data_IF_361159978136
#
_entry.id   IF_361159978136
#
_cell.length_a   1.000
_cell.length_b   1.000
_cell.length_c   1.000
_cell.angle_alpha   90.00
_cell.angle_beta   90.00
_cell.angle_gamma   90.00
#
_symmetry.space_group_name_H-M   'P 1'
#
loop_
_entity.id
_entity.type
_entity.pdbx_description
1 polymer ?
#
# COMPACT_ATOMS: atom_id res chain seq x y z
N UNK A 1 16.63 33.30 -8.72
CA UNK A 1 16.93 32.15 -9.30
C UNK A 1 16.12 31.24 -8.10
N UNK A 2 14.49 31.14 -8.53
CA UNK A 2 13.60 30.04 -7.24
C UNK A 2 12.53 29.69 -8.00
N UNK A 3 12.65 29.02 -9.24
CA UNK A 3 11.44 27.91 -9.93
C UNK A 3 12.25 26.86 -9.62
N UNK A 4 13.27 26.27 -9.37
CA UNK A 4 13.77 24.73 -9.18
C UNK A 4 13.33 24.11 -8.08
N UNK A 5 13.00 24.87 -6.76
CA UNK A 5 12.43 24.12 -5.50
C UNK A 5 10.70 23.79 -5.57
N UNK A 6 10.36 24.14 -6.93
CA UNK A 6 8.71 24.08 -7.02
C UNK A 6 8.80 23.03 -7.65
N UNK A 7 9.81 22.34 -8.27
CA UNK A 7 9.77 21.41 -9.68
C UNK A 7 10.03 19.76 -8.56
N UNK A 8 10.66 19.36 -7.38
CA UNK A 8 10.58 18.17 -6.58
C UNK A 8 10.79 18.22 -5.31
N UNK A 9 9.46 18.03 -4.36
CA UNK A 9 9.32 18.79 -2.69
C UNK A 9 10.19 17.03 -2.35
N UNK A 10 10.77 15.59 -2.87
CA UNK A 10 10.76 14.27 -2.05
C UNK A 10 12.14 13.91 -2.52
N UNK A 11 13.72 14.65 -2.84
CA UNK A 11 14.64 14.11 -2.87
C UNK A 11 15.74 14.39 -2.31
N UNK A 12 15.51 14.42 -0.76
CA UNK A 12 16.68 13.97 -0.29
C UNK A 12 16.93 12.37 0.16
N UNK A 13 17.97 11.92 -0.22
CA UNK A 13 18.21 10.28 0.58
C UNK A 13 17.55 10.11 2.23
N UNK A 14 18.00 11.52 2.86
CA UNK A 14 17.49 11.54 4.14
C UNK A 14 15.35 11.31 4.12
N UNK A 15 15.08 12.08 3.74
CA UNK A 15 13.19 12.09 3.74
C UNK A 15 12.76 11.41 3.10
N UNK A 16 13.78 9.82 2.17
CA UNK A 16 13.21 8.86 2.04
C UNK A 16 12.88 8.10 2.86
N UNK A 17 14.45 8.05 3.86
CA UNK A 17 14.94 7.12 4.94
C UNK A 17 13.86 7.09 6.19
N UNK A 18 13.70 8.76 6.28
CA UNK A 18 12.66 8.70 7.66
C UNK A 18 11.30 8.38 7.08
N UNK A 19 10.72 8.72 5.76
CA UNK A 19 9.55 8.53 5.52
C UNK A 19 8.98 6.74 5.53
N UNK A 20 10.33 5.55 5.15
CA UNK A 20 10.01 4.39 5.54
C UNK A 20 10.26 4.56 6.66
N UNK A 21 10.68 4.77 7.31
CA UNK A 21 10.75 4.66 9.18
C UNK A 21 9.56 4.86 9.68
N UNK A 22 8.99 6.37 9.10
CA UNK A 22 8.09 6.69 9.70
C UNK A 22 6.91 5.50 9.27
N UNK A 23 6.44 5.21 8.33
CA UNK A 23 5.28 4.40 7.60
C UNK A 23 5.52 3.26 8.04
N UNK A 24 6.38 2.35 8.10
CA UNK A 24 6.81 1.42 8.39
C UNK A 24 6.32 1.44 10.19
N UNK A 25 6.63 2.14 10.85
CA UNK A 25 6.19 2.18 12.66
C UNK A 25 4.66 2.78 12.25
N UNK A 26 4.11 3.41 11.75
CA UNK A 26 2.81 3.41 11.54
C UNK A 26 1.75 2.39 11.00
N UNK A 27 2.06 1.54 10.43
CA UNK A 27 1.43 0.71 10.11
C UNK A 27 1.32 -0.63 10.81
N UNK A 28 2.90 -1.09 11.54
CA UNK A 28 2.88 -2.09 12.46
C UNK A 28 2.27 -1.51 13.98
N UNK A 29 2.02 -0.28 13.86
CA UNK A 29 1.49 -0.24 15.21
C UNK A 29 -0.36 -0.52 15.28
N UNK A 30 -0.42 0.03 14.05
CA UNK A 30 -2.13 -0.21 13.47
C UNK A 30 -2.21 -1.36 13.32
N UNK A 31 -1.41 -2.51 13.17
CA UNK A 31 -1.65 -3.99 12.85
C UNK A 31 -1.42 -4.49 14.73
N UNK A 32 -0.68 -4.30 15.17
CA UNK A 32 -0.34 -4.31 16.63
C UNK A 32 -1.70 -3.66 17.42
N UNK A 33 -2.23 -3.27 16.92
CA UNK A 33 -3.25 -2.52 17.77
C UNK A 33 -4.67 -3.17 17.22
N UNK A 34 -4.90 -3.39 16.14
CA UNK A 34 -5.78 -4.33 15.33
C UNK A 34 -5.75 -5.68 16.04
N UNK A 35 -4.53 -6.53 16.26
CA UNK A 35 -5.11 -7.85 17.24
C UNK A 35 -5.03 -7.54 18.71
N UNK A 36 -4.55 -6.16 19.51
CA UNK A 36 -4.87 -6.05 20.74
C UNK A 36 -6.62 -5.95 20.84
N UNK A 37 -7.31 -5.52 19.63
CA UNK A 37 -8.75 -5.46 19.86
C UNK A 37 -9.09 -6.53 19.29
N UNK A 38 -8.43 -8.15 19.19
CA UNK A 38 -9.00 -9.83 18.41
C UNK A 38 -9.35 -8.79 16.81
N UNK A 39 -9.31 -8.08 16.31
CA UNK A 39 -9.41 -8.11 14.82
C UNK A 39 -8.16 -8.40 14.00
N UNK A 40 -9.00 -9.12 12.82
CA UNK A 40 -7.87 -9.56 11.94
C UNK A 40 -7.37 -8.53 11.33
N UNK A 41 -6.30 -8.27 11.16
CA UNK A 41 -5.02 -6.92 10.26
C UNK A 41 -4.99 -7.35 9.56
N UNK A 42 -5.45 -6.48 8.34
CA UNK A 42 -5.09 -6.96 6.64
C UNK A 42 -4.95 -5.28 5.52
N UNK A 43 -3.51 -5.33 5.39
CA UNK A 43 -3.20 -3.82 4.40
C UNK A 43 -3.15 -4.01 3.57
N UNK A 44 -3.84 -3.21 2.59
CA UNK A 44 -4.31 -3.34 0.85
C UNK A 44 -3.43 -2.73 0.05
N UNK A 45 -2.79 -3.07 -0.74
CA UNK A 45 -2.15 -2.34 -1.81
C UNK A 45 -2.43 -2.37 -3.29
N UNK A 46 -3.06 -1.40 -3.69
CA UNK A 46 -4.03 -1.43 -4.97
C UNK A 46 -2.39 -1.41 -6.01
N UNK A 47 -2.05 -1.56 -6.82
CA UNK A 47 -1.10 -1.60 -8.08
C UNK A 47 -1.50 -1.48 -9.32
N UNK A 48 -1.63 -0.22 -9.91
CA UNK A 48 -1.87 0.33 -10.95
C UNK A 48 -0.62 0.17 -11.93
N UNK A 49 -0.66 -0.59 -12.97
CA UNK A 49 0.10 -0.75 -14.07
C UNK A 49 1.23 -2.22 -13.17
N UNK A 50 2.12 -2.06 -14.12
CA UNK A 50 3.51 -2.52 -13.80
C UNK A 50 4.23 -1.89 -12.24
N UNK A 51 4.30 -2.94 -11.38
CA UNK A 51 5.48 -2.52 -10.03
C UNK A 51 6.80 -1.82 -10.54
N UNK A 52 6.81 -0.54 -10.59
CA UNK A 52 8.45 -0.34 -10.81
C UNK A 52 9.85 -0.51 -9.66
N UNK A 53 11.18 -0.60 -10.20
CA UNK A 53 12.07 -0.95 -9.01
C UNK A 53 11.82 -0.23 -7.89
N UNK A 54 11.87 0.81 -8.19
CA UNK A 54 11.53 2.18 -6.44
C UNK A 54 10.18 1.63 -6.00
N UNK A 55 9.05 1.34 -6.36
CA UNK A 55 7.82 0.82 -5.61
C UNK A 55 8.10 -0.50 -5.32
N UNK A 56 8.73 -1.39 -5.90
CA UNK A 56 9.26 -2.53 -5.59
C UNK A 56 10.17 -2.41 -4.11
N UNK A 57 11.31 -1.69 -3.84
CA UNK A 57 12.15 -1.26 -3.01
C UNK A 57 11.46 -0.80 -2.10
N UNK A 58 10.65 -0.11 -2.30
CA UNK A 58 9.76 0.68 -0.87
C UNK A 58 8.86 -0.25 -0.39
N UNK A 59 7.82 -1.24 -1.24
CA UNK A 59 7.48 -2.42 -0.69
C UNK A 59 8.05 -3.37 0.35
N UNK A 60 9.40 -3.81 -0.27
CA UNK A 60 10.21 -4.29 0.65
C UNK A 60 10.59 -4.03 1.80
N UNK A 61 10.82 -2.69 1.62
CA UNK A 61 11.38 -2.41 3.20
C UNK A 61 10.08 -1.52 3.93
N UNK A 62 9.01 -1.52 3.41
CA UNK A 62 7.87 -0.66 4.09
C UNK A 62 7.04 -2.05 4.71
N UNK A 63 6.76 -2.99 3.89
CA UNK A 63 5.40 -4.09 4.37
C UNK A 63 6.07 -5.51 4.47
N UNK A 64 6.60 -5.96 3.61
CA UNK A 64 7.18 -7.37 3.23
C UNK A 64 7.63 -7.56 4.39
N UNK A 65 7.15 -8.77 5.02
CA UNK A 65 7.65 -9.22 6.20
C UNK A 65 7.00 -8.28 7.59
N UNK A 66 6.94 -7.59 7.56
CA UNK A 66 6.36 -6.63 8.42
C UNK A 66 4.74 -6.30 9.04
N UNK A 67 4.01 -6.09 7.63
CA UNK A 67 2.54 -6.51 7.58
C UNK A 67 1.71 -7.49 7.51
N UNK A 68 0.56 -8.38 7.66
CA UNK A 68 -0.26 -8.70 7.07
C UNK A 68 -0.63 -7.99 5.28
N UNK A 69 -0.84 -8.22 4.41
CA UNK A 69 -1.01 -7.38 3.75
C UNK A 69 -1.66 -8.57 2.31
N UNK A 70 -2.07 -7.92 1.14
CA UNK A 70 -2.49 -8.13 0.22
C UNK A 70 -2.56 -7.36 -0.87
N UNK A 71 -1.37 -7.60 -2.29
CA UNK A 71 -1.63 -6.94 -3.44
C UNK A 71 -2.42 -6.88 -4.21
N UNK A 72 -3.37 -6.09 -4.75
CA UNK A 72 -4.25 -6.72 -5.77
C UNK A 72 -3.92 -5.69 -7.49
N UNK A 73 -3.12 -6.42 -8.04
CA UNK A 73 -2.75 -5.85 -9.56
C UNK A 73 -3.85 -4.96 -10.37
N UNK A 74 -3.93 -3.88 -10.94
CA UNK A 74 -4.78 -2.95 -11.32
C UNK A 74 -4.37 -2.80 -12.68
N UNK A 75 -5.49 -2.80 -13.79
CA UNK A 75 -4.89 -2.09 -14.78
C UNK A 75 -4.64 -0.09 -14.58
N UNK A 76 -4.13 0.07 -15.22
CA UNK A 76 -3.73 1.67 -15.34
C UNK A 76 -4.87 2.43 -15.77
N UNK A 77 -5.83 2.12 -16.34
CA UNK A 77 -6.82 2.77 -16.96
C UNK A 77 -8.32 2.41 -15.85
N UNK A 78 -7.77 1.39 -15.14
CA UNK A 78 -9.04 1.30 -13.99
C UNK A 78 -9.13 2.31 -12.91
N UNK A 79 -9.02 3.42 -13.26
CA UNK A 79 -9.40 4.87 -12.33
C UNK A 79 -10.07 5.59 -13.25
N UNK A 80 -11.11 6.63 -11.91
CA UNK A 80 -11.61 7.81 -12.26
C UNK A 80 -10.79 8.73 -13.39
N UNK A 81 -11.81 9.29 -14.30
CA UNK A 81 -11.07 10.62 -14.97
C UNK A 81 -10.78 11.35 -14.08
N UNK A 82 -9.70 12.18 -14.38
CA UNK A 82 -8.99 13.23 -13.56
C UNK A 82 -8.68 12.62 -12.50
N UNK A 83 -8.99 11.58 -11.80
CA UNK A 83 -8.38 11.25 -10.73
C UNK A 83 -7.81 9.99 -10.69
N UNK A 84 -6.72 9.85 -9.50
CA UNK A 84 -6.15 8.64 -9.15
C UNK A 84 -6.56 7.78 -9.08
N UNK A 85 -7.94 7.68 -8.06
CA UNK A 85 -8.50 6.69 -7.23
C UNK A 85 -8.76 5.72 -7.94
N UNK A 86 -9.11 4.38 -7.81
CA UNK A 86 -9.87 3.23 -8.34
C UNK A 86 -11.47 3.50 -8.98
N UNK A 87 -11.85 3.20 -9.97
CA UNK A 87 -12.88 3.17 -10.49
C UNK A 87 -13.68 2.32 -10.03
N UNK A 88 -14.90 1.63 -9.96
CA UNK A 88 -16.16 1.14 -10.00
C UNK A 88 -15.71 -0.53 -9.91
N UNK A 89 -15.09 -0.87 -11.51
CA UNK A 89 -14.21 -2.23 -11.65
C UNK A 89 -13.46 -2.15 -10.59
N UNK A 90 -12.30 -1.20 -10.68
CA UNK A 90 -11.10 -1.50 -9.59
C UNK A 90 -11.12 -1.83 -8.58
N UNK A 91 -12.44 -0.82 -7.88
CA UNK A 91 -12.89 -0.98 -6.50
C UNK A 91 -13.37 -2.51 -6.04
N UNK A 92 -14.28 -2.90 -7.30
CA UNK A 92 -14.36 -4.78 -7.29
C UNK A 92 -13.57 -5.49 -7.12
N UNK A 93 -12.78 -5.74 -7.41
CA UNK A 93 -10.95 -6.54 -7.96
C UNK A 93 -11.16 -6.65 -6.24
N UNK A 94 -10.07 -5.10 -5.99
CA UNK A 94 -9.92 -5.14 -4.60
C UNK A 94 -10.71 -5.95 -3.83
N UNK A 95 -11.90 -5.79 -3.66
CA UNK A 95 -13.21 -6.29 -2.66
C UNK A 95 -12.74 -7.45 -2.82
N UNK A 96 -12.98 -8.34 -4.12
CA UNK A 96 -12.74 -9.82 -4.15
C UNK A 96 -11.18 -10.31 -3.86
N UNK A 97 -10.33 -9.23 -3.78
CA UNK A 97 -8.91 -10.09 -3.11
C UNK A 97 -9.16 -10.00 -1.52
N UNK A 98 -9.72 -8.81 -1.41
CA UNK A 98 -9.84 -8.93 0.65
C UNK A 98 -10.15 -10.08 0.72
N UNK A 99 -11.94 -9.96 0.02
CA UNK A 99 -12.43 -11.17 0.34
C UNK A 99 -11.80 -12.83 0.18
N UNK A 100 -11.25 -13.07 -0.55
CA UNK A 100 -10.64 -14.32 -0.75
C UNK A 100 -9.46 -14.38 0.21
N UNK A 101 -8.64 -13.25 0.72
CA UNK A 101 -7.67 -13.55 1.18
C UNK A 101 -8.37 -14.03 3.09
N UNK A 102 -9.40 -13.17 3.44
CA UNK A 102 -9.93 -13.62 4.67
C UNK A 102 -10.51 -14.78 5.32
N UNK A 103 -11.33 -15.24 3.66
CA UNK A 103 -11.55 -16.47 3.45
C UNK A 103 -10.47 -17.71 4.08
N UNK A 104 -9.26 -17.41 3.46
CA UNK A 104 -7.95 -18.24 3.42
C UNK A 104 -7.46 -17.95 4.63
N UNK A 105 -7.64 -16.80 5.30
CA UNK A 105 -7.34 -17.11 6.73
C UNK A 105 -7.79 -17.65 7.77
N UNK A 106 -9.16 -17.57 7.61
CA UNK A 106 -10.02 -18.61 8.60
C UNK A 106 -10.28 -19.83 8.21
N UNK A 107 -9.89 -20.69 6.77
CA UNK A 107 -9.47 -22.15 6.59
C UNK A 107 -8.53 -22.52 7.73
N UNK A 108 -7.01 -21.64 7.54
CA UNK A 108 -6.03 -21.76 8.96
C UNK A 108 -5.80 -21.66 9.83
N UNK A 109 -7.67 -21.33 10.85
CA UNK A 109 -6.96 -21.14 12.49
C UNK A 109 -7.88 -22.41 12.92
#
# INVERSE_FOLDING_TARGET
MALAALLVPYRTTRTVEDGVRTTRAVLRATVELARARMAEPLVVIPQFGSEDDAERLLRRRIVDEQVPYVRVGLDADWRLPWDRHPNAHAAHEIAAAIAAQLRHGEARR
#
